data_IF_697473956206
#
_entry.id   IF_697473956206
#
_cell.length_a   1.000
_cell.length_b   1.000
_cell.length_c   1.000
_cell.angle_alpha   90.00
_cell.angle_beta   90.00
_cell.angle_gamma   90.00
#
_symmetry.space_group_name_H-M   'P 1'
#
loop_
_entity.id
_entity.type
_entity.pdbx_description
1 polymer ?
#
# COMPACT_ATOMS: atom_id res chain seq x y z
N UNK A 1 1.71 38.20 8.80
CA UNK A 1 0.44 38.79 8.34
C UNK A 1 0.80 39.53 7.61
N UNK A 2 0.03 39.55 5.92
CA UNK A 2 -0.37 40.73 5.40
C UNK A 2 -1.92 41.29 5.03
N UNK A 3 -2.17 42.78 5.15
CA UNK A 3 -3.11 43.43 5.41
C UNK A 3 -3.87 43.54 3.65
N UNK A 4 -5.18 43.08 3.45
CA UNK A 4 -6.14 42.80 2.48
C UNK A 4 -7.13 43.71 2.58
N UNK A 5 -7.42 45.11 1.86
CA UNK A 5 -8.75 45.52 1.61
C UNK A 5 -9.91 44.67 0.83
N UNK A 6 -11.28 44.29 1.40
CA UNK A 6 -12.06 43.64 0.30
C UNK A 6 -13.46 44.77 0.14
N UNK A 7 -13.58 44.65 -0.68
CA UNK A 7 -15.21 45.09 -0.26
C UNK A 7 -16.12 44.06 -0.43
N UNK A 8 -17.17 43.95 0.41
CA UNK A 8 -18.17 43.76 0.53
C UNK A 8 -19.68 43.90 0.61
N UNK A 9 -20.57 43.92 0.06
CA UNK A 9 -21.95 44.70 0.67
C UNK A 9 -22.30 44.66 1.62
N UNK A 10 -23.55 45.62 2.35
CA UNK A 10 -23.51 45.89 3.73
C UNK A 10 -24.26 44.28 4.07
N UNK A 11 -25.13 44.02 3.04
CA UNK A 11 -25.61 42.99 3.76
C UNK A 11 -24.65 41.38 4.05
N UNK A 12 -23.96 41.18 3.23
CA UNK A 12 -22.47 40.31 3.66
C UNK A 12 -21.59 40.55 4.79
N UNK A 13 -21.56 41.64 5.14
CA UNK A 13 -21.08 41.62 6.57
C UNK A 13 -21.66 41.74 7.77
N UNK A 14 -23.14 41.65 7.53
CA UNK A 14 -24.06 42.36 8.56
C UNK A 14 -24.20 40.57 8.72
N UNK A 15 -24.68 39.60 7.67
CA UNK A 15 -24.14 38.17 7.51
C UNK A 15 -23.71 37.35 8.45
N UNK A 16 -22.22 38.23 8.20
CA UNK A 16 -20.59 37.44 8.41
C UNK A 16 -20.74 37.82 9.92
N UNK A 17 -21.01 38.68 10.40
CA UNK A 17 -20.81 39.08 11.66
C UNK A 17 -21.88 38.28 12.88
N UNK A 18 -22.95 37.76 12.27
CA UNK A 18 -23.79 37.54 12.84
C UNK A 18 -23.18 35.74 12.91
N UNK A 19 -22.84 35.17 11.77
CA UNK A 19 -22.55 33.74 11.36
C UNK A 19 -20.98 33.62 12.09
N UNK A 20 -19.94 34.68 12.99
CA UNK A 20 -19.14 34.67 13.84
C UNK A 20 -19.42 35.14 15.11
N UNK A 21 -20.76 35.52 15.63
CA UNK A 21 -21.17 35.22 16.76
C UNK A 21 -21.88 33.82 17.23
N UNK A 22 -22.61 33.38 16.03
CA UNK A 22 -23.19 32.12 16.22
C UNK A 22 -22.10 30.80 16.74
N UNK A 23 -20.46 30.80 16.09
CA UNK A 23 -19.80 30.18 15.75
C UNK A 23 -18.74 30.66 17.30
N UNK A 24 -19.15 31.31 17.80
CA UNK A 24 -17.74 32.43 18.90
C UNK A 24 -16.59 32.73 18.42
N UNK A 25 -16.64 33.27 17.56
CA UNK A 25 -14.99 33.45 16.73
C UNK A 25 -15.08 34.99 15.91
N UNK A 26 -14.08 35.53 16.39
CA UNK A 26 -13.83 36.45 15.46
C UNK A 26 -14.12 36.58 13.89
N UNK A 27 -15.26 37.50 13.68
CA UNK A 27 -14.84 37.84 11.93
C UNK A 27 -13.68 37.57 11.30
N UNK A 28 -12.66 37.58 11.18
CA UNK A 28 -11.32 37.58 10.59
C UNK A 28 -10.87 36.45 10.78
N UNK A 29 -11.25 35.22 11.78
CA UNK A 29 -10.91 33.79 11.81
C UNK A 29 -12.25 32.97 10.85
N UNK A 30 -13.17 33.59 10.89
CA UNK A 30 -14.57 33.06 9.86
C UNK A 30 -13.80 33.20 8.55
N UNK A 31 -13.50 34.49 8.13
CA UNK A 31 -12.81 35.09 6.57
C UNK A 31 -11.78 33.55 6.17
N UNK A 32 -10.90 33.77 7.12
CA UNK A 32 -9.31 32.92 7.12
C UNK A 32 -10.15 31.44 6.71
N UNK A 33 -11.22 30.92 7.59
CA UNK A 33 -11.64 29.98 7.46
C UNK A 33 -12.08 29.35 5.93
N UNK A 34 -12.89 30.27 5.59
CA UNK A 34 -13.82 30.73 4.34
C UNK A 34 -12.76 30.42 3.18
N UNK A 35 -11.76 31.68 3.41
CA UNK A 35 -10.77 31.08 1.82
C UNK A 35 -10.29 30.12 2.11
N UNK A 36 -9.43 29.21 3.42
CA UNK A 36 -8.84 28.27 3.60
C UNK A 36 -9.56 27.08 2.55
N UNK A 37 -10.80 27.30 2.86
CA UNK A 37 -12.01 25.95 2.41
C UNK A 37 -11.87 26.06 0.69
N UNK A 38 -11.79 27.62 0.50
CA UNK A 38 -12.20 28.14 -1.13
C UNK A 38 -11.14 27.43 -2.03
N UNK A 39 -9.69 27.63 -0.94
CA UNK A 39 -8.67 27.06 -1.51
C UNK A 39 -8.33 25.69 -1.81
N UNK A 40 -8.78 25.01 -0.89
CA UNK A 40 -9.00 23.51 -0.82
C UNK A 40 -10.02 22.67 -1.88
N UNK A 41 -11.28 23.51 -2.20
CA UNK A 41 -12.00 23.37 -3.01
C UNK A 41 -11.81 24.04 -4.78
N UNK A 42 -11.19 24.84 -4.72
CA UNK A 42 -10.76 25.66 -5.74
C UNK A 42 -9.26 25.03 -6.33
N UNK A 43 -8.51 24.26 -5.73
CA UNK A 43 -7.48 23.31 -5.88
C UNK A 43 -8.60 22.16 -7.29
N UNK A 44 -7.98 22.33 -8.27
CA UNK A 44 -8.19 21.18 -9.27
C UNK A 44 -7.95 19.77 -8.72
N UNK A 45 -8.39 18.67 -9.25
CA UNK A 45 -8.03 17.42 -9.09
C UNK A 45 -6.46 17.28 -9.03
N UNK A 46 -5.90 18.44 -9.90
CA UNK A 46 -4.07 18.35 -10.44
C UNK A 46 -3.81 18.63 -8.57
N UNK A 47 -2.97 17.66 -8.34
CA UNK A 47 -2.71 16.41 -8.56
C UNK A 47 -1.85 14.98 -7.20
N UNK A 48 -2.26 14.12 -6.83
CA UNK A 48 -1.67 13.40 -6.25
C UNK A 48 -2.86 12.63 -4.50
N UNK A 49 -3.70 13.74 -4.34
CA UNK A 49 -4.94 13.63 -3.21
C UNK A 49 -5.38 12.05 -3.64
N UNK A 50 -5.40 11.38 -4.89
CA UNK A 50 -5.63 10.06 -5.22
C UNK A 50 -4.96 9.07 -4.58
N UNK A 51 -3.02 9.90 -4.52
CA UNK A 51 -1.96 8.62 -4.42
C UNK A 51 -2.30 8.13 -2.68
N UNK A 52 -2.92 9.24 -1.67
CA UNK A 52 -3.24 9.61 -0.50
C UNK A 52 -4.27 8.45 -0.21
N UNK A 53 -5.38 8.39 -1.51
CA UNK A 53 -6.74 7.44 -0.87
C UNK A 53 -6.41 5.92 -1.60
N UNK A 54 -5.26 5.77 -2.96
CA UNK A 54 -4.95 4.24 -3.40
C UNK A 54 -3.73 3.52 -2.61
N UNK A 55 -3.00 4.55 -1.52
CA UNK A 55 -2.07 4.11 -0.73
C UNK A 55 -2.70 3.26 0.86
N UNK A 56 -2.50 1.62 0.57
CA UNK A 56 -2.77 0.94 1.04
C UNK A 56 -4.58 0.10 0.79
N UNK A 57 -4.76 0.80 0.00
CA UNK A 57 -6.01 0.03 -0.98
C UNK A 57 -6.08 -1.51 -0.68
N UNK A 58 -4.77 -2.08 -1.01
CA UNK A 58 -4.73 -3.38 -1.03
C UNK A 58 -4.49 -3.87 -0.14
N UNK A 59 -4.02 -3.48 1.07
CA UNK A 59 -3.34 -4.05 2.61
C UNK A 59 -4.25 -4.62 2.95
N UNK A 60 -5.54 -4.63 3.00
CA UNK A 60 -6.55 -5.56 4.19
C UNK A 60 -7.44 -6.34 3.02
N UNK A 61 -7.08 -6.52 1.65
CA UNK A 61 -7.78 -7.36 0.38
C UNK A 61 -7.55 -8.36 1.53
N UNK A 62 -8.47 -9.10 1.72
CA UNK A 62 -8.68 -10.71 1.84
C UNK A 62 -8.38 -11.47 0.53
N UNK A 63 -9.28 -11.54 -0.29
CA UNK A 63 -9.77 -12.17 -1.53
C UNK A 63 -8.89 -12.11 -2.17
N UNK A 64 -7.38 -11.58 -2.23
CA UNK A 64 -6.03 -11.42 -3.09
C UNK A 64 -5.11 -12.38 -1.81
N UNK A 65 -4.70 -13.13 -2.68
CA UNK A 65 -3.38 -13.97 -1.65
C UNK A 65 -2.12 -12.97 -1.32
N UNK A 66 -1.21 -13.95 -0.44
CA UNK A 66 -0.22 -12.95 -0.12
C UNK A 66 0.70 -13.40 -1.16
N UNK A 67 1.32 -12.23 -1.34
CA UNK A 67 2.20 -11.95 -2.66
C UNK A 67 3.80 -12.71 -2.06
N UNK A 68 4.25 -12.59 -1.06
CA UNK A 68 5.43 -13.37 -0.59
C UNK A 68 4.99 -15.09 -0.30
N UNK A 69 3.74 -15.13 0.02
CA UNK A 69 3.87 -16.87 -0.42
C UNK A 69 3.53 -17.00 -1.85
N UNK A 70 3.27 -16.29 -2.93
CA UNK A 70 3.27 -16.43 -3.73
C UNK A 70 4.62 -16.46 -4.58
N UNK A 71 5.42 -15.43 -3.89
CA UNK A 71 6.94 -15.34 -4.72
C UNK A 71 7.47 -16.42 -4.45
N UNK A 72 7.58 -17.51 -2.70
CA UNK A 72 8.23 -18.15 -2.41
C UNK A 72 7.91 -19.77 -2.98
N UNK A 73 6.75 -19.86 -2.88
CA UNK A 73 5.69 -20.86 -4.04
C UNK A 73 6.44 -21.06 -5.75
N UNK A 74 6.62 -19.54 -6.00
CA UNK A 74 6.90 -19.32 -7.49
C UNK A 74 8.54 -19.86 -7.44
N UNK A 75 9.46 -19.42 -6.95
CA UNK A 75 10.70 -19.94 -6.54
C UNK A 75 10.60 -21.48 -6.21
N UNK A 76 10.23 -21.95 -5.37
CA UNK A 76 10.06 -22.99 -5.29
C UNK A 76 9.93 -24.00 -6.45
N UNK A 77 9.20 -23.93 -7.56
CA UNK A 77 8.70 -24.84 -8.56
C UNK A 77 10.04 -24.38 -9.65
N UNK A 78 11.01 -23.54 -9.00
CA UNK A 78 11.95 -23.54 -10.20
C UNK A 78 13.61 -24.54 -9.61
N UNK A 79 13.19 -24.74 -7.98
CA UNK A 79 14.23 -25.86 -7.56
C UNK A 79 14.56 -26.96 -8.61
N UNK A 80 15.59 -27.39 -8.38
CA UNK A 80 16.11 -28.84 -9.21
C UNK A 80 16.42 -29.56 -8.15
N UNK A 81 16.83 -31.40 -9.04
CA UNK A 81 17.05 -31.72 -8.17
C UNK A 81 18.49 -31.79 -7.59
N UNK A 82 19.43 -30.98 -8.48
CA UNK A 82 20.88 -30.80 -7.83
C UNK A 82 20.93 -29.60 -6.67
N UNK A 83 20.35 -28.79 -6.44
CA UNK A 83 20.30 -27.64 -5.92
C UNK A 83 20.74 -28.28 -4.36
N UNK A 84 21.45 -27.70 -3.50
CA UNK A 84 21.91 -27.73 -1.82
C UNK A 84 20.43 -27.61 -0.98
N UNK A 85 19.35 -27.26 -1.48
CA UNK A 85 18.47 -26.49 -1.20
C UNK A 85 16.72 -27.86 -1.09
N UNK A 86 17.43 -28.57 -2.59
CA UNK A 86 16.16 -29.44 -2.46
C UNK A 86 15.22 -30.14 -1.54
N UNK A 87 15.84 -30.50 -0.84
CA UNK A 87 15.05 -31.27 0.42
C UNK A 87 13.88 -30.52 1.69
N UNK A 88 15.19 -28.99 1.79
CA UNK A 88 14.21 -28.03 2.21
C UNK A 88 12.97 -27.51 1.74
N UNK A 89 13.25 -27.32 0.31
CA UNK A 89 11.86 -26.55 -0.42
C UNK A 89 10.66 -27.56 -1.05
N UNK A 90 11.15 -28.80 -0.82
CA UNK A 90 10.42 -29.89 -0.77
C UNK A 90 9.54 -30.06 0.19
N UNK A 91 10.34 -29.87 1.67
CA UNK A 91 9.51 -30.45 2.44
C UNK A 91 8.98 -29.42 2.86
N UNK A 92 8.72 -27.88 2.51
CA UNK A 92 7.54 -27.23 2.10
C UNK A 92 7.04 -26.90 1.33
N UNK A 93 6.87 -27.49 0.25
CA UNK A 93 6.14 -27.46 -0.74
C UNK A 93 6.10 -28.80 -2.15
N UNK A 94 5.63 -30.13 -1.11
CA UNK A 94 5.80 -31.32 -1.36
C UNK A 94 5.18 -31.33 -3.03
N UNK A 95 4.00 -30.53 -3.41
CA UNK A 95 2.92 -31.02 -4.37
C UNK A 95 3.92 -30.29 -5.31
N UNK A 96 4.39 -29.91 -5.03
CA UNK A 96 5.84 -29.30 -6.44
C UNK A 96 6.77 -30.22 -6.97
N UNK A 97 7.07 -30.87 -6.68
CA UNK A 97 8.06 -32.11 -7.02
C UNK A 97 7.39 -33.57 -7.19
N UNK A 98 7.79 -34.16 -8.37
CA UNK A 98 7.20 -35.71 -8.89
C UNK A 98 8.21 -36.56 -8.41
N UNK A 99 7.72 -37.70 -8.71
CA UNK A 99 8.43 -39.31 -8.54
C UNK A 99 10.12 -39.44 -9.75
N UNK A 100 9.73 -38.08 -10.60
CA UNK A 100 10.77 -38.28 -11.27
C UNK A 100 11.90 -37.55 -10.43
N UNK A 101 11.66 -36.17 -10.39
CA UNK A 101 12.11 -35.40 -9.43
C UNK A 101 13.08 -36.42 -8.62
N UNK A 102 12.08 -36.84 -7.75
CA UNK A 102 13.53 -37.69 -6.41
C UNK A 102 14.14 -38.87 -6.55
N UNK A 103 13.66 -39.63 -8.42
CA UNK A 103 14.96 -40.46 -9.08
C UNK A 103 15.95 -39.71 -9.11
N UNK A 104 16.01 -38.34 -10.02
CA UNK A 104 17.01 -37.92 -10.40
C UNK A 104 17.89 -37.46 -9.46
N UNK A 105 17.17 -37.01 -8.25
CA UNK A 105 17.53 -36.35 -6.78
C UNK A 105 18.79 -37.29 -6.18
N UNK A 106 18.16 -38.56 -6.39
CA UNK A 106 18.63 -40.15 -5.55
C UNK A 106 19.85 -40.33 -6.59
N UNK A 107 19.81 -40.17 -8.29
CA UNK A 107 20.88 -40.08 -9.16
C UNK A 107 22.00 -39.05 -8.71
N UNK A 108 21.59 -38.01 -8.39
CA UNK A 108 22.73 -36.96 -8.74
C UNK A 108 23.31 -36.99 -7.18
N UNK A 109 22.92 -37.24 -6.20
CA UNK A 109 23.76 -37.87 -4.72
C UNK A 109 24.78 -39.11 -4.89
N UNK A 110 23.97 -40.00 -5.27
CA UNK A 110 24.89 -41.18 -5.92
C UNK A 110 25.96 -40.83 -6.73
N UNK A 111 25.86 -39.92 -8.04
CA UNK A 111 27.22 -39.11 -8.66
C UNK A 111 27.92 -38.23 -8.13
N UNK A 112 27.44 -37.73 -7.11
CA UNK A 112 28.22 -36.37 -5.89
C UNK A 112 28.67 -36.80 -4.99
N UNK A 113 28.34 -37.97 -4.36
CA UNK A 113 28.52 -38.68 -3.46
C UNK A 113 28.68 -37.67 -1.81
N UNK A 114 27.65 -36.23 -2.31
CA UNK A 114 27.21 -35.90 -1.57
C UNK A 114 25.94 -36.33 -0.40
N UNK A 115 25.71 -36.08 0.61
CA UNK A 115 24.35 -36.27 1.68
C UNK A 115 23.49 -35.30 1.75
N UNK A 116 22.34 -36.15 1.41
CA UNK A 116 21.10 -35.43 1.71
C UNK A 116 20.90 -34.14 2.70
N UNK A 117 20.51 -32.83 2.32
CA UNK A 117 20.25 -31.87 3.28
C UNK A 117 19.54 -32.41 4.95
N UNK A 118 19.81 -31.96 5.29
CA UNK A 118 19.36 -32.54 6.93
C UNK A 118 18.29 -31.31 7.48
N UNK A 119 17.58 -31.61 7.54
CA UNK A 119 16.57 -30.51 8.44
C UNK A 119 17.01 -30.08 9.96
#
# INVERSE_FOLDING_TARGET
MTRILADLPDEDIRWLDARAAELGQSRASVLREAVSTYKAQAQPASGKDWLDQAFGIWKNRQDIGDSIDWQRRERASWTRPWDDDYEEVKAEFPDLFDEQDDRERAHYLAQSGRKPSAK
#
